data_IF_908470002728
#
_entry.id   IF_908470002728
#
_cell.length_a   1.000
_cell.length_b   1.000
_cell.length_c   1.000
_cell.angle_alpha   90.00
_cell.angle_beta   90.00
_cell.angle_gamma   90.00
#
_symmetry.space_group_name_H-M   'P 1'
#
loop_
_entity.id
_entity.type
_entity.pdbx_description
1 polymer ?
#
# COMPACT_ATOMS: atom_id res chain seq x y z
N UNK A 1 -6.58 14.90 -3.48
CA UNK A 1 -4.79 14.45 -3.80
C UNK A 1 -4.41 13.39 -2.06
N UNK A 2 -4.28 12.40 -2.42
CA UNK A 2 -4.17 11.86 -0.61
C UNK A 2 -2.82 12.08 0.14
N UNK A 3 -2.77 11.57 1.69
CA UNK A 3 -2.01 11.43 2.35
C UNK A 3 -1.12 9.73 2.17
N UNK A 4 -0.02 10.62 1.76
CA UNK A 4 0.79 8.89 2.09
C UNK A 4 1.96 9.02 3.04
N UNK A 5 2.49 7.81 3.15
CA UNK A 5 3.06 7.75 4.57
C UNK A 5 4.89 7.18 3.88
N UNK A 6 5.34 7.69 3.97
CA UNK A 6 6.74 7.16 2.94
C UNK A 6 8.39 6.87 3.84
N UNK A 7 8.68 5.72 3.73
CA UNK A 7 10.20 5.57 3.89
C UNK A 7 11.08 6.29 3.28
N UNK A 8 11.58 7.56 3.67
CA UNK A 8 13.07 8.29 2.97
C UNK A 8 13.65 9.33 3.97
N UNK A 9 14.63 10.08 3.18
CA UNK A 9 15.09 11.14 3.38
C UNK A 9 14.45 12.00 3.10
N UNK A 10 13.97 12.94 4.13
CA UNK A 10 12.95 14.53 3.65
C UNK A 10 13.81 15.36 2.53
N UNK A 11 15.59 15.03 3.04
CA UNK A 11 16.01 16.07 1.90
C UNK A 11 16.09 15.85 0.21
N UNK A 12 15.69 14.18 0.68
CA UNK A 12 15.55 13.54 -1.80
C UNK A 12 14.22 13.89 -1.76
N UNK A 13 13.38 14.24 -1.03
CA UNK A 13 12.05 14.59 -1.66
C UNK A 13 11.76 15.15 -3.00
N UNK A 14 11.31 14.55 -3.66
CA UNK A 14 10.49 15.57 -4.63
C UNK A 14 9.27 16.12 -5.09
N UNK A 15 9.15 16.93 -4.06
CA UNK A 15 7.65 17.43 -3.99
C UNK A 15 7.91 19.03 -4.19
N UNK A 16 6.68 20.16 -3.76
CA UNK A 16 7.44 21.15 -4.43
C UNK A 16 7.39 22.09 -3.11
N UNK A 17 6.96 21.85 -2.06
CA UNK A 17 7.76 22.03 -0.55
C UNK A 17 8.10 21.05 0.33
N UNK A 18 9.05 21.03 1.47
CA UNK A 18 9.55 20.35 2.71
C UNK A 18 9.36 21.26 3.50
N UNK A 19 8.77 20.07 4.53
CA UNK A 19 8.61 21.04 5.88
C UNK A 19 9.93 20.60 6.85
N UNK A 20 10.61 21.53 7.29
CA UNK A 20 11.50 21.38 8.25
C UNK A 20 11.25 21.54 9.93
N UNK A 21 11.27 20.55 10.94
CA UNK A 21 11.28 21.21 12.10
C UNK A 21 12.04 21.53 12.66
N UNK A 22 12.28 22.73 12.67
CA UNK A 22 12.83 23.61 12.62
C UNK A 22 12.29 24.53 14.51
N UNK A 23 13.76 24.53 15.06
CA UNK A 23 13.79 25.80 16.21
C UNK A 23 13.38 26.98 15.87
N UNK A 24 13.24 28.05 17.18
CA UNK A 24 12.49 29.25 17.02
C UNK A 24 13.97 30.50 16.23
N UNK A 25 15.02 29.98 16.44
CA UNK A 25 15.92 30.75 16.54
C UNK A 25 16.27 30.60 14.39
N UNK A 26 15.62 29.69 14.00
CA UNK A 26 15.95 29.37 12.32
C UNK A 26 17.25 29.10 12.42
N UNK A 27 18.34 29.42 12.96
CA UNK A 27 19.81 28.97 12.70
C UNK A 27 20.45 27.74 12.22
N UNK A 28 19.28 26.54 12.30
CA UNK A 28 20.03 25.31 12.06
C UNK A 28 19.92 24.84 13.13
N UNK A 29 20.24 23.33 13.68
CA UNK A 29 20.22 22.34 14.66
C UNK A 29 20.47 21.32 14.73
N UNK A 30 20.16 20.48 15.40
CA UNK A 30 20.52 18.85 15.23
C UNK A 30 18.99 18.28 14.44
N UNK A 31 19.26 16.54 14.09
CA UNK A 31 18.24 16.13 13.94
C UNK A 31 17.72 16.35 11.83
N UNK A 32 16.89 16.16 11.72
CA UNK A 32 16.34 16.62 10.91
C UNK A 32 16.72 18.30 10.29
N UNK A 33 16.32 18.94 11.40
CA UNK A 33 16.74 20.50 10.69
C UNK A 33 18.12 20.44 10.67
N UNK A 34 19.26 19.96 10.87
CA UNK A 34 20.58 19.97 10.48
C UNK A 34 21.19 19.18 9.14
N UNK A 35 19.84 18.24 8.88
CA UNK A 35 20.08 17.65 7.27
C UNK A 35 19.22 18.30 6.33
N UNK A 36 18.03 19.33 6.87
CA UNK A 36 17.56 20.23 5.86
C UNK A 36 18.94 21.05 5.52
N UNK A 37 19.43 21.97 6.29
CA UNK A 37 20.07 23.07 6.18
C UNK A 37 21.65 22.83 5.80
N UNK A 38 22.19 21.40 5.66
CA UNK A 38 23.36 20.65 5.51
C UNK A 38 22.77 20.59 3.83
N UNK A 39 21.78 19.85 3.43
CA UNK A 39 21.40 19.65 1.82
C UNK A 39 21.26 20.89 0.88
N UNK A 40 20.93 21.65 1.70
CA UNK A 40 20.29 22.77 1.13
C UNK A 40 21.40 24.19 1.16
N UNK A 41 22.78 23.55 1.76
CA UNK A 41 23.68 24.41 1.16
C UNK A 41 23.77 26.22 2.03
N UNK A 42 24.96 26.89 1.99
CA UNK A 42 24.99 28.26 2.66
C UNK A 42 23.58 28.89 2.69
N UNK A 43 23.26 29.08 1.28
CA UNK A 43 22.08 29.83 0.89
C UNK A 43 20.77 30.26 1.47
N UNK A 44 20.25 28.88 2.66
CA UNK A 44 19.22 28.46 3.26
C UNK A 44 19.46 29.32 4.46
N UNK A 45 20.64 28.85 5.45
CA UNK A 45 21.13 29.76 6.26
C UNK A 45 21.07 31.30 6.40
N UNK A 46 21.56 32.14 5.23
CA UNK A 46 21.66 33.02 4.66
C UNK A 46 20.02 33.78 5.08
N UNK A 47 19.43 32.86 4.56
CA UNK A 47 17.98 33.27 4.28
C UNK A 47 16.92 33.60 5.42
N UNK A 48 17.74 32.30 6.38
CA UNK A 48 16.81 32.28 7.91
C UNK A 48 17.23 33.40 8.97
N UNK A 49 18.43 33.92 8.50
CA UNK A 49 18.85 35.20 9.33
C UNK A 49 18.33 36.02 8.93
N UNK A 50 17.88 36.51 8.13
CA UNK A 50 17.39 37.70 7.55
C UNK A 50 15.37 37.48 7.89
N UNK A 51 15.03 36.30 8.24
CA UNK A 51 13.61 36.23 8.80
C UNK A 51 13.65 36.39 10.62
N UNK A 52 14.48 36.71 11.09
CA UNK A 52 14.90 37.05 12.91
C UNK A 52 14.24 36.19 13.76
N UNK A 53 13.98 34.86 13.41
CA UNK A 53 13.46 33.97 13.82
C UNK A 53 11.63 33.34 13.71
N UNK A 54 10.99 32.32 14.38
CA UNK A 54 9.62 32.12 14.42
C UNK A 54 9.34 31.74 15.82
N UNK A 55 8.03 32.22 15.91
CA UNK A 55 7.30 31.72 17.49
C UNK A 55 6.89 30.31 16.87
N UNK A 56 6.91 29.70 18.53
CA UNK A 56 6.02 27.97 18.64
C UNK A 56 4.36 28.55 17.42
N UNK A 57 4.92 26.94 17.27
CA UNK A 57 3.07 26.86 16.51
C UNK A 57 3.06 27.55 15.11
N UNK A 58 3.66 28.63 14.83
CA UNK A 58 3.85 29.51 13.85
C UNK A 58 5.37 28.36 12.62
N UNK A 59 5.22 29.21 11.38
CA UNK A 59 5.89 28.52 10.23
C UNK A 59 6.36 30.40 9.62
N UNK A 60 7.83 29.97 8.94
CA UNK A 60 8.11 30.70 8.12
C UNK A 60 8.75 30.04 6.62
N UNK A 61 8.57 30.69 5.63
CA UNK A 61 9.10 30.09 4.32
C UNK A 61 10.55 30.53 3.77
N UNK A 62 11.61 29.94 3.13
CA UNK A 62 12.42 30.33 2.25
C UNK A 62 12.12 29.23 0.89
N UNK A 63 13.32 29.85 0.22
CA UNK A 63 13.43 28.85 -1.17
C UNK A 63 14.28 27.65 -0.74
N UNK A 64 14.12 26.98 -1.64
CA UNK A 64 14.94 25.06 -1.13
C UNK A 64 16.12 24.94 -1.95
N UNK A 65 16.50 26.15 -2.65
CA UNK A 65 18.46 26.58 -2.87
C UNK A 65 18.61 24.89 -3.49
N UNK A 66 19.45 23.93 -2.58
CA UNK A 66 20.23 22.62 -3.84
C UNK A 66 19.30 21.62 -2.80
N UNK A 67 18.34 21.88 -2.49
CA UNK A 67 17.30 20.74 -2.57
C UNK A 67 16.12 20.77 -3.21
N UNK A 68 15.71 19.55 -4.10
CA UNK A 68 14.97 18.98 -5.02
C UNK A 68 13.08 19.26 -4.50
N UNK A 69 13.93 20.71 -4.32
CA UNK A 69 12.25 21.61 -3.96
C UNK A 69 12.00 22.91 -4.21
N UNK A 70 10.88 23.49 -3.97
CA UNK A 70 10.85 25.16 -4.72
C UNK A 70 11.31 25.43 -3.32
N UNK A 71 10.30 25.24 -1.99
CA UNK A 71 10.24 26.01 -0.71
C UNK A 71 10.95 24.93 0.37
N UNK A 72 11.39 25.52 1.30
CA UNK A 72 11.36 25.12 2.49
C UNK A 72 10.20 25.40 3.92
N UNK A 73 9.70 25.18 4.00
CA UNK A 73 8.91 25.34 5.24
C UNK A 73 8.83 25.47 6.80
N UNK A 74 10.00 26.54 7.43
CA UNK A 74 10.36 26.21 8.87
C UNK A 74 9.08 26.21 9.69
N UNK A 75 8.67 25.41 10.50
CA UNK A 75 7.74 25.12 11.12
C UNK A 75 8.07 24.62 12.65
N UNK A 76 8.10 26.07 13.53
CA UNK A 76 8.78 25.65 15.15
C UNK A 76 7.28 24.93 16.07
N UNK A 77 7.78 23.52 15.95
CA UNK A 77 7.03 22.53 16.82
C UNK A 77 7.42 23.22 18.27
N UNK A 78 6.02 22.68 19.30
CA UNK A 78 6.49 22.77 20.83
C UNK A 78 7.57 21.54 21.41
N UNK A 79 8.56 22.22 22.77
CA UNK A 79 8.62 21.32 23.32
C UNK A 79 7.71 20.42 24.40
N UNK A 80 7.97 19.46 24.20
CA UNK A 80 6.76 18.65 25.30
C UNK A 80 7.02 18.45 26.43
N UNK A 81 5.97 18.92 27.04
CA UNK A 81 6.08 18.99 28.80
C UNK A 81 4.95 17.73 29.32
N UNK A 82 4.61 17.10 28.83
CA UNK A 82 3.49 16.13 28.43
C UNK A 82 2.24 16.36 28.25
N UNK A 83 1.99 17.34 27.79
CA UNK A 83 0.83 17.91 26.17
C UNK A 83 -0.21 18.58 27.32
N UNK A 84 -0.07 19.29 28.31
CA UNK A 84 -0.95 19.55 29.41
C UNK A 84 -1.06 21.33 29.28
N UNK A 85 0.06 21.55 28.36
CA UNK A 85 0.43 23.23 28.50
C UNK A 85 0.44 23.79 27.14
N UNK A 86 -1.11 23.46 26.52
CA UNK A 86 -1.41 23.54 25.03
C UNK A 86 -0.51 22.86 23.75
N UNK A 87 0.61 21.96 24.20
CA UNK A 87 1.26 21.30 23.20
C UNK A 87 0.53 20.83 21.96
N UNK A 88 -0.52 20.06 22.35
CA UNK A 88 -0.95 19.31 21.17
C UNK A 88 -1.73 20.62 19.91
N UNK A 89 -2.16 21.50 20.74
CA UNK A 89 -2.74 22.44 19.68
C UNK A 89 -1.87 23.56 18.97
N UNK A 90 -0.53 23.46 19.78
CA UNK A 90 0.56 24.29 19.14
C UNK A 90 1.06 23.47 17.68
N UNK A 91 1.27 22.59 18.36
CA UNK A 91 1.54 21.16 17.29
C UNK A 91 0.58 21.23 15.76
N UNK A 92 -0.81 20.85 15.90
CA UNK A 92 -1.81 21.16 15.50
C UNK A 92 -1.52 22.57 14.43
N UNK A 93 -1.26 23.17 15.25
CA UNK A 93 -1.28 24.63 14.38
C UNK A 93 0.13 24.52 13.29
N UNK A 94 1.21 24.06 14.18
CA UNK A 94 2.13 23.67 12.73
C UNK A 94 1.59 23.06 11.40
N UNK A 95 1.16 21.94 11.54
CA UNK A 95 1.01 21.55 10.50
C UNK A 95 -0.43 22.25 9.82
N UNK A 96 -0.76 22.31 10.22
CA UNK A 96 -1.95 23.49 9.53
C UNK A 96 -1.27 24.59 8.91
N UNK A 97 -0.78 25.62 9.44
CA UNK A 97 -0.30 26.45 9.22
C UNK A 97 0.92 26.64 8.08
N UNK A 98 1.47 25.27 8.32
CA UNK A 98 2.73 24.89 6.50
C UNK A 98 1.62 24.42 5.75
N UNK A 99 0.32 23.42 5.80
CA UNK A 99 -0.51 23.45 4.67
C UNK A 99 -1.13 24.82 3.99
N UNK A 100 -1.12 25.51 4.81
CA UNK A 100 -1.72 26.73 4.21
C UNK A 100 -0.47 27.77 3.48
N UNK A 101 0.36 27.64 4.05
CA UNK A 101 1.56 28.04 3.56
C UNK A 101 1.56 27.90 2.39
N UNK A 102 1.89 26.35 1.94
CA UNK A 102 2.12 25.61 0.60
C UNK A 102 1.01 25.74 -0.59
N UNK A 103 -0.17 25.88 0.55
CA UNK A 103 -1.53 26.17 -0.61
C UNK A 103 -1.41 27.68 -1.29
N UNK A 104 -1.37 28.68 -0.29
CA UNK A 104 -1.06 30.00 -1.13
C UNK A 104 0.52 30.67 -1.90
N UNK A 105 1.19 29.25 -1.78
CA UNK A 105 2.02 29.42 -3.18
C UNK A 105 1.87 28.64 -3.87
N UNK A 106 0.78 27.92 -4.31
CA UNK A 106 0.75 27.11 -5.38
C UNK A 106 1.14 25.83 -5.22
N UNK A 107 1.63 25.25 -4.07
CA UNK A 107 2.08 23.87 -4.68
C UNK A 107 1.25 22.45 -4.29
N UNK A 108 1.50 21.81 -5.09
CA UNK A 108 0.75 20.78 -5.75
C UNK A 108 1.23 19.65 -5.02
N UNK A 109 1.97 19.22 -3.94
CA UNK A 109 2.94 18.54 -3.10
C UNK A 109 3.92 19.12 -1.70
N UNK A 110 3.59 18.44 -0.97
CA UNK A 110 4.32 18.97 0.40
C UNK A 110 4.72 17.87 0.97
N UNK A 111 6.04 17.25 1.47
CA UNK A 111 6.13 16.68 2.86
C UNK A 111 6.43 17.38 4.00
N UNK A 112 6.40 16.41 5.22
CA UNK A 112 6.40 16.62 6.48
C UNK A 112 7.36 15.53 7.37
N UNK A 113 8.09 15.71 7.79
CA UNK A 113 8.60 15.01 9.43
C UNK A 113 7.79 14.64 10.20
N UNK A 114 7.85 14.12 11.48
CA UNK A 114 6.73 13.96 12.37
C UNK A 114 7.52 14.80 13.39
N UNK A 115 7.11 16.79 13.37
CA UNK A 115 7.26 17.42 14.29
C UNK A 115 7.33 17.10 15.69
N UNK A 116 8.41 17.74 15.92
CA UNK A 116 8.30 17.63 17.93
C UNK A 116 8.66 16.35 18.33
N UNK A 117 8.66 15.39 17.60
CA UNK A 117 8.96 13.60 17.86
C UNK A 117 10.27 13.34 18.18
N UNK A 118 11.27 14.12 18.02
CA UNK A 118 12.62 13.79 18.25
C UNK A 118 13.15 14.51 19.31
N UNK A 119 14.34 15.79 19.49
CA UNK A 119 14.78 16.34 20.55
C UNK A 119 13.67 17.10 21.43
N UNK A 120 12.71 17.64 20.64
CA UNK A 120 11.07 18.34 21.54
C UNK A 120 10.77 17.43 22.37
N UNK A 121 10.79 15.87 22.20
CA UNK A 121 10.74 14.92 23.11
C UNK A 121 9.00 14.55 23.05
N UNK A 122 7.90 15.16 21.99
CA UNK A 122 6.78 14.68 21.83
C UNK A 122 6.70 13.22 21.27
N UNK A 123 6.01 12.34 22.37
CA UNK A 123 5.69 10.70 21.84
C UNK A 123 5.14 10.45 20.70
N UNK A 124 6.20 9.59 19.69
CA UNK A 124 5.68 9.30 18.13
C UNK A 124 4.63 8.88 18.02
N UNK A 125 3.70 8.44 18.64
CA UNK A 125 2.73 7.93 18.90
C UNK A 125 1.15 9.57 18.78
N UNK A 126 1.78 10.42 19.39
CA UNK A 126 1.19 10.72 19.73
C UNK A 126 1.26 12.28 18.85
N UNK A 127 2.16 12.60 18.05
CA UNK A 127 2.72 13.64 17.07
C UNK A 127 2.41 12.78 15.73
N UNK A 128 1.88 11.21 15.55
CA UNK A 128 1.68 11.27 14.57
C UNK A 128 -0.02 10.95 14.48
N UNK A 129 -0.78 10.72 15.23
CA UNK A 129 -2.04 11.15 15.53
C UNK A 129 -2.36 12.62 14.73
N UNK A 130 -1.74 13.46 15.75
CA UNK A 130 -2.23 15.19 15.73
C UNK A 130 -1.28 15.21 14.52
N UNK A 131 -0.75 14.41 13.96
CA UNK A 131 0.00 15.04 11.96
C UNK A 131 -0.88 14.59 11.52
N UNK A 132 -1.73 13.29 11.44
CA UNK A 132 -2.59 12.64 10.53
C UNK A 132 -3.88 13.52 10.58
N UNK A 133 -4.19 13.70 11.41
CA UNK A 133 -5.80 14.38 12.42
C UNK A 133 -5.54 16.09 11.21
N UNK A 134 -4.80 16.44 11.64
CA UNK A 134 -4.71 17.98 11.16
C UNK A 134 -4.78 17.97 9.73
N UNK A 135 -3.73 16.71 9.05
CA UNK A 135 -3.68 16.67 7.24
C UNK A 135 -5.04 16.27 6.91
N UNK A 136 -5.96 15.46 7.73
CA UNK A 136 -6.95 14.81 7.13
C UNK A 136 -7.82 15.95 7.14
N UNK A 137 -8.55 16.86 7.83
CA UNK A 137 -8.78 17.54 8.07
C UNK A 137 -8.89 19.17 6.97
N UNK A 138 -7.65 19.16 6.55
CA UNK A 138 -7.12 20.53 5.66
C UNK A 138 -7.43 19.48 4.17
N UNK A 139 -7.24 18.38 3.90
CA UNK A 139 -7.58 17.33 2.89
C UNK A 139 -9.06 17.11 2.54
N UNK A 140 -9.70 17.26 3.53
CA UNK A 140 -11.27 17.61 3.64
C UNK A 140 -11.84 18.45 2.68
N UNK A 141 -11.02 19.53 2.00
CA UNK A 141 -11.46 21.02 2.34
C UNK A 141 -10.87 21.09 0.88
N UNK A 142 -9.13 20.88 0.43
CA UNK A 142 -8.72 20.99 -0.31
C UNK A 142 -7.51 19.77 -0.77
N UNK A 143 -7.38 19.95 -2.13
CA UNK A 143 -6.59 19.22 -2.79
C UNK A 143 -4.97 19.45 -2.90
N UNK A 144 -4.10 18.41 -2.17
CA UNK A 144 -2.86 18.54 -2.34
C UNK A 144 -2.41 16.84 -2.18
N UNK A 145 -1.32 16.29 -2.90
CA UNK A 145 -0.50 15.28 -1.92
C UNK A 145 0.50 15.56 -0.98
N UNK A 146 0.14 15.26 0.14
CA UNK A 146 0.90 15.14 1.34
C UNK A 146 1.70 14.10 2.09
N UNK A 147 2.69 13.92 1.55
CA UNK A 147 4.00 12.94 2.21
C UNK A 147 4.15 12.73 3.87
N UNK A 148 3.57 12.33 4.63
CA UNK A 148 4.47 11.94 5.98
C UNK A 148 6.08 11.20 5.85
N UNK A 149 6.86 11.67 5.70
CA UNK A 149 8.06 10.98 5.88
C UNK A 149 8.49 10.05 7.25
N UNK A 150 8.89 9.36 7.08
CA UNK A 150 9.13 8.36 7.84
C UNK A 150 10.89 8.28 8.17
N UNK A 151 11.90 8.57 8.29
CA UNK A 151 13.41 8.06 8.20
C UNK A 151 13.26 6.41 8.07
N UNK A 152 13.09 5.92 9.17
CA UNK A 152 12.94 4.64 9.86
C UNK A 152 11.86 4.02 10.17
N UNK A 153 11.48 3.12 9.21
CA UNK A 153 10.04 2.55 9.73
C UNK A 153 10.15 1.56 10.92
N UNK A 154 11.28 0.86 11.50
CA UNK A 154 11.47 0.04 12.36
C UNK A 154 11.22 1.02 13.65
N UNK A 155 11.20 2.11 13.31
CA UNK A 155 10.87 2.78 14.50
C UNK A 155 9.45 3.93 14.34
N UNK A 156 8.20 3.45 13.22
CA UNK A 156 6.81 4.05 13.35
C UNK A 156 6.43 3.15 14.33
N UNK A 157 5.81 4.36 15.40
CA UNK A 157 4.85 4.27 16.29
C UNK A 157 3.05 3.84 16.21
N UNK A 158 3.60 2.25 15.76
CA UNK A 158 1.84 1.19 15.75
C UNK A 158 1.71 1.23 17.22
N UNK A 159 0.40 1.43 17.77
CA UNK A 159 0.12 0.85 18.87
C UNK A 159 0.37 -0.69 19.08
N UNK A 160 1.29 -0.97 20.12
CA UNK A 160 1.52 -2.26 20.42
C UNK A 160 0.65 -2.90 21.07
N UNK A 161 -0.81 -2.65 21.38
CA UNK A 161 -1.89 -3.49 21.48
C UNK A 161 -2.52 -4.48 20.02
N UNK A 162 -2.34 -2.97 19.24
CA UNK A 162 -3.17 -3.59 17.70
C UNK A 162 -2.14 -4.45 16.89
N UNK A 163 -0.55 -4.15 16.91
CA UNK A 163 0.32 -4.87 16.57
C UNK A 163 0.28 -6.11 17.08
N UNK A 164 -0.26 -6.41 18.50
CA UNK A 164 -0.18 -7.68 19.24
C UNK A 164 -1.41 -8.61 18.36
N UNK A 165 -2.43 -7.91 18.24
CA UNK A 165 -3.69 -8.18 17.88
C UNK A 165 -3.75 -8.44 16.29
N UNK A 166 -3.10 -7.71 15.38
CA UNK A 166 -2.74 -8.00 14.07
C UNK A 166 -1.99 -8.92 14.04
N UNK A 167 -0.76 -9.42 14.38
CA UNK A 167 0.07 -10.46 14.25
C UNK A 167 -0.60 -11.67 14.85
N UNK A 168 -1.29 -11.63 15.61
CA UNK A 168 -2.06 -13.05 16.17
C UNK A 168 -2.80 -13.64 14.70
N UNK A 169 -3.73 -12.15 14.55
CA UNK A 169 -4.75 -12.75 13.48
C UNK A 169 -4.20 -12.83 12.32
N UNK A 170 -3.14 -12.85 11.84
CA UNK A 170 -2.04 -12.99 10.79
C UNK A 170 -1.59 -14.40 11.37
N UNK A 171 -1.10 -15.12 12.21
CA UNK A 171 -0.53 -16.11 12.50
C UNK A 171 -1.50 -17.04 12.59
N UNK A 172 -2.66 -16.93 12.81
CA UNK A 172 -4.17 -17.48 13.00
C UNK A 172 -4.58 -17.95 11.57
N UNK A 173 -4.72 -17.24 11.00
CA UNK A 173 -4.88 -17.26 9.25
C UNK A 173 -4.35 -18.49 8.83
N UNK A 174 -2.75 -18.35 8.64
CA UNK A 174 -1.93 -19.04 8.45
C UNK A 174 -2.21 -20.70 9.14
N UNK A 175 -2.48 -20.76 10.26
CA UNK A 175 -2.68 -22.00 10.94
C UNK A 175 -4.28 -22.49 10.56
N UNK A 176 -4.85 -21.76 10.18
CA UNK A 176 -5.93 -22.76 9.80
C UNK A 176 -6.17 -23.03 8.12
N UNK A 177 -4.85 -23.03 7.12
CA UNK A 177 -4.69 -23.13 6.01
C UNK A 177 -4.20 -24.97 5.50
N UNK A 178 -3.42 -24.80 7.71
CA UNK A 178 -2.75 -26.63 7.50
C UNK A 178 -3.60 -27.39 8.07
N UNK A 179 -4.57 -27.03 8.38
CA UNK A 179 -5.65 -28.11 9.20
C UNK A 179 -6.35 -28.46 7.95
N UNK A 180 -6.78 -27.77 6.72
CA UNK A 180 -7.93 -28.35 6.18
C UNK A 180 -7.10 -29.17 5.08
N UNK A 181 -6.00 -29.33 5.10
CA UNK A 181 -5.27 -30.10 4.29
C UNK A 181 -5.21 -31.29 5.05
N UNK A 182 -5.10 -31.45 6.28
CA UNK A 182 -5.12 -33.29 7.25
C UNK A 182 -6.08 -33.50 7.19
N UNK A 183 -7.53 -33.06 7.05
CA UNK A 183 -8.86 -33.56 7.03
C UNK A 183 -8.72 -34.41 5.57
N UNK A 184 -8.00 -33.79 4.30
CA UNK A 184 -7.78 -34.59 3.39
C UNK A 184 -7.23 -35.77 3.13
N UNK A 185 -6.30 -36.12 3.96
CA UNK A 185 -5.37 -37.33 4.38
C UNK A 185 -5.58 -38.43 4.41
N UNK A 186 -7.18 -38.62 5.38
CA UNK A 186 -7.50 -39.95 6.43
C UNK A 186 -7.93 -40.79 4.98
N UNK A 187 -7.96 -40.62 4.03
CA UNK A 187 -8.55 -42.02 3.17
C UNK A 187 -6.95 -42.26 2.30
N UNK A 188 -6.21 -43.35 2.53
CA UNK A 188 -5.41 -44.17 2.02
C UNK A 188 -5.12 -45.32 2.67
N UNK A 189 -4.96 -46.64 2.06
CA UNK A 189 -5.09 -47.73 2.65
C UNK A 189 -3.90 -47.97 2.97
N UNK A 190 -3.50 -48.74 4.21
CA UNK A 190 -2.40 -49.11 4.52
C UNK A 190 -1.47 -50.27 3.40
N UNK A 191 -0.15 -50.02 3.86
CA UNK A 191 1.18 -50.90 3.62
C UNK A 191 1.85 -50.67 2.54
N UNK A 192 2.85 -50.41 3.76
CA UNK A 192 4.37 -50.50 3.20
C UNK A 192 5.06 -49.69 4.29
N UNK A 193 6.30 -50.72 4.84
CA UNK A 193 6.97 -49.92 6.23
C UNK A 193 8.00 -48.97 5.56
N UNK A 194 8.93 -48.46 6.49
CA UNK A 194 9.77 -47.35 6.35
C UNK A 194 11.30 -47.67 6.13
N UNK A 195 12.09 -46.76 5.03
CA UNK A 195 12.95 -47.11 4.66
C UNK A 195 13.35 -45.50 5.90
N UNK A 196 14.73 -45.37 6.61
CA UNK A 196 15.14 -44.69 8.08
C UNK A 196 16.12 -43.83 6.81
N UNK A 197 16.21 -42.27 6.55
CA UNK A 197 17.19 -41.62 6.28
C UNK A 197 17.58 -40.26 7.46
N UNK A 198 18.60 -40.53 7.92
CA UNK A 198 18.89 -39.67 8.78
C UNK A 198 19.52 -38.93 8.24
N UNK A 199 19.36 -37.29 8.85
CA UNK A 199 19.98 -36.06 8.41
C UNK A 199 20.83 -35.78 9.88
N UNK A 200 21.80 -35.36 9.99
CA UNK A 200 23.09 -34.85 11.22
C UNK A 200 22.86 -33.61 10.90
N UNK A 201 22.37 -32.77 11.98
CA UNK A 201 22.92 -31.51 12.42
C UNK A 201 24.67 -30.77 12.29
N UNK A 202 24.58 -30.42 11.59
CA UNK A 202 26.33 -29.70 11.94
C UNK A 202 26.14 -28.04 11.70
N UNK A 203 25.61 -27.32 12.64
CA UNK A 203 25.95 -26.13 12.98
C UNK A 203 27.79 -25.61 12.82
N UNK A 204 28.01 -24.57 11.79
CA UNK A 204 29.32 -23.94 12.43
C UNK A 204 29.04 -22.27 11.62
N UNK A 205 29.37 -21.48 12.45
CA UNK A 205 29.65 -20.24 12.32
C UNK A 205 31.50 -20.54 11.39
N UNK A 206 31.83 -19.36 10.42
CA UNK A 206 33.09 -18.99 10.11
C UNK A 206 32.50 -17.15 9.58
N UNK A 207 33.16 -16.44 9.51
CA UNK A 207 33.37 -15.19 9.36
C UNK A 207 34.37 -14.96 8.06
N UNK A 208 33.72 -14.07 7.37
CA UNK A 208 34.94 -13.29 6.33
C UNK A 208 35.19 -13.74 4.90
N UNK A 209 34.81 -12.53 4.17
CA UNK A 209 35.22 -12.60 2.48
C UNK A 209 34.71 -11.73 1.44
N UNK A 210 35.31 -10.70 1.43
CA UNK A 210 34.43 -10.42 0.12
C UNK A 210 35.51 -10.82 -1.12
N UNK A 211 34.54 -11.29 -2.17
CA UNK A 211 34.87 -11.37 -3.27
C UNK A 211 33.33 -11.23 -4.01
N UNK A 212 33.84 -9.99 -5.37
CA UNK A 212 32.85 -9.63 -6.57
C UNK A 212 32.75 -10.92 -7.68
N UNK A 213 32.11 -11.93 -8.29
CA UNK A 213 32.24 -12.89 -9.30
C UNK A 213 31.45 -11.98 -10.18
N UNK A 214 31.98 -11.93 -11.67
CA UNK A 214 30.83 -11.11 -12.51
C UNK A 214 30.31 -12.34 -13.03
N UNK A 215 29.31 -12.28 -13.52
CA UNK A 215 28.00 -13.12 -14.19
C UNK A 215 28.60 -12.76 -15.99
N UNK A 216 28.69 -13.60 -16.69
CA UNK A 216 29.20 -13.31 -17.76
C UNK A 216 27.62 -13.20 -18.90
N UNK A 217 27.72 -12.07 -19.31
CA UNK A 217 26.61 -11.68 -20.63
C UNK A 217 26.50 -12.94 -21.74
N UNK A 218 25.34 -13.70 -21.80
CA UNK A 218 24.56 -14.04 -23.05
C UNK A 218 23.99 -13.31 -24.07
N UNK A 219 25.09 -13.36 -25.00
CA UNK A 219 24.47 -12.76 -26.78
C UNK A 219 23.29 -13.76 -27.23
N UNK A 220 22.53 -12.64 -27.72
CA UNK A 220 21.71 -12.73 -28.50
C UNK A 220 21.83 -12.84 -29.75
N UNK A 221 21.98 -14.14 -30.76
CA UNK A 221 21.60 -13.67 -32.18
C UNK A 221 20.36 -14.42 -33.01
N UNK A 222 19.43 -13.77 -33.48
CA UNK A 222 18.47 -14.30 -34.18
C UNK A 222 19.14 -15.27 -35.46
N UNK A 223 18.39 -16.04 -36.38
CA UNK A 223 18.55 -15.97 -37.81
C UNK A 223 17.13 -16.92 -37.92
N UNK A 224 16.41 -16.42 -39.00
CA UNK A 224 15.36 -17.12 -40.20
C UNK A 224 16.13 -17.58 -40.82
N UNK A 225 15.21 -19.23 -40.83
CA UNK A 225 14.84 -19.48 -42.64
C UNK A 225 14.73 -20.88 -41.67
N UNK A 226 13.56 -21.61 -43.21
CA UNK A 226 13.22 -22.89 -43.29
C UNK A 226 11.42 -23.50 -43.12
N UNK A 227 11.07 -23.65 -44.12
CA UNK A 227 9.88 -23.53 -44.14
C UNK A 227 10.34 -24.97 -45.23
N UNK A 228 9.12 -25.79 -45.28
CA UNK A 228 8.98 -27.59 -45.85
C UNK A 228 9.31 -28.88 -45.17
N UNK A 229 8.13 -29.14 -45.08
CA UNK A 229 7.80 -30.51 -45.98
C UNK A 229 6.48 -31.95 -45.39
N UNK A 230 5.55 -30.74 -45.73
CA UNK A 230 4.22 -32.25 -45.04
C UNK A 230 4.43 -33.53 -45.99
N UNK A 231 4.79 -34.62 -45.47
CA UNK A 231 4.54 -35.79 -46.23
C UNK A 231 3.41 -36.63 -45.60
N UNK A 232 2.93 -37.11 -46.55
CA UNK A 232 1.52 -37.90 -46.40
C UNK A 232 2.28 -39.40 -45.96
N UNK A 233 1.56 -40.14 -44.75
CA UNK A 233 1.20 -41.26 -44.54
C UNK A 233 0.51 -41.57 -45.09
N UNK A 234 -0.28 -42.52 -46.32
CA UNK A 234 -1.40 -43.77 -46.73
C UNK A 234 -1.69 -44.75 -45.61
N UNK A 235 -2.75 -44.68 -45.60
CA UNK A 235 -3.66 -45.67 -44.80
C UNK A 235 -3.61 -47.47 -45.89
N UNK A 236 -2.83 -48.08 -44.97
CA UNK A 236 -3.53 -49.23 -45.35
C UNK A 236 -4.29 -50.23 -43.83
N UNK A 237 -5.06 -50.75 -44.99
CA UNK A 237 -5.87 -51.78 -44.15
C UNK A 237 -5.91 -52.92 -43.51
N UNK A 238 -6.05 -52.99 -42.27
CA UNK A 238 -6.19 -54.55 -41.42
C UNK A 238 -7.77 -55.08 -40.94
N UNK A 239 -7.88 -56.43 -41.26
CA UNK A 239 -8.94 -56.40 -41.52
C UNK A 239 -9.53 -57.34 -39.77
N UNK A 240 -11.49 -57.36 -40.26
CA UNK A 240 -12.26 -57.58 -38.79
C UNK A 240 -11.92 -58.35 -38.42
N UNK A 241 -11.38 -58.92 -36.97
CA UNK A 241 -11.37 -60.54 -36.09
C UNK A 241 -12.50 -59.45 -35.09
N UNK A 242 -13.49 -60.65 -34.40
CA UNK A 242 -14.50 -60.34 -33.42
C UNK A 242 -14.20 -60.61 -32.43
N UNK A 243 -13.94 -60.20 -31.09
CA UNK A 243 -13.97 -60.50 -29.86
C UNK A 243 -14.94 -59.47 -28.53
N UNK A 244 -15.58 -59.99 -28.20
CA UNK A 244 -16.32 -60.63 -27.16
C UNK A 244 -16.93 -59.05 -26.19
N UNK A 245 -17.97 -58.71 -26.03
CA UNK A 245 -18.23 -57.53 -24.96
C UNK A 245 -17.81 -58.22 -23.51
N UNK A 246 -17.46 -56.81 -22.91
CA UNK A 246 -17.04 -56.79 -21.93
C UNK A 246 -17.23 -55.01 -21.75
N UNK A 247 -18.63 -55.01 -21.02
CA UNK A 247 -19.25 -54.12 -20.49
C UNK A 247 -18.27 -53.44 -19.21
N UNK A 248 -17.54 -52.77 -19.99
CA UNK A 248 -17.23 -51.31 -18.58
C UNK A 248 -18.24 -50.41 -18.24
N UNK A 249 -18.57 -50.43 -17.56
CA UNK A 249 -19.61 -49.86 -16.82
C UNK A 249 -18.85 -47.84 -16.36
N UNK A 250 -19.23 -47.33 -17.46
CA UNK A 250 -18.98 -46.20 -17.40
C UNK A 250 -19.49 -45.43 -16.25
N UNK A 251 -19.05 -44.41 -15.66
CA UNK A 251 -19.88 -43.54 -14.36
C UNK A 251 -20.62 -42.52 -15.00
N UNK A 252 -21.57 -42.23 -15.09
CA UNK A 252 -22.54 -41.74 -15.07
C UNK A 252 -22.41 -40.31 -15.93
N UNK A 253 -22.49 -39.86 -16.89
CA UNK A 253 -21.97 -38.71 -17.74
C UNK A 253 -22.64 -37.38 -16.94
N UNK A 254 -21.41 -36.49 -16.55
CA UNK A 254 -22.57 -35.53 -15.75
C UNK A 254 -22.82 -34.22 -17.12
N UNK A 255 -24.40 -34.10 -16.39
CA UNK A 255 -25.20 -33.36 -17.69
C UNK A 255 -24.28 -32.34 -17.37
N UNK A 256 -24.04 -32.09 -18.70
CA UNK A 256 -23.12 -31.09 -18.98
C UNK A 256 -24.73 -29.95 -19.29
N UNK A 257 -24.71 -28.92 -18.30
CA UNK A 257 -25.53 -27.68 -19.26
C UNK A 257 -25.67 -27.31 -20.52
N UNK A 258 -26.38 -26.94 -21.12
CA UNK A 258 -26.29 -26.31 -22.46
C UNK A 258 -24.90 -25.92 -22.89
N UNK A 259 -24.47 -26.05 -23.56
CA UNK A 259 -23.22 -25.14 -23.91
C UNK A 259 -23.48 -23.72 -24.20
N UNK A 260 -23.66 -22.14 -23.35
CA UNK A 260 -24.31 -21.09 -23.73
C UNK A 260 -23.59 -20.84 -24.54
N UNK A 261 -23.89 -20.28 -25.91
CA UNK A 261 -22.67 -19.99 -27.14
C UNK A 261 -21.98 -18.40 -26.27
N UNK A 262 -20.41 -18.80 -26.66
CA UNK A 262 -20.00 -17.49 -26.68
C UNK A 262 -20.27 -15.98 -26.91
N UNK A 263 -20.69 -15.82 -28.05
CA UNK A 263 -21.76 -14.77 -28.06
C UNK A 263 -22.99 -14.66 -27.03
N UNK A 264 -23.84 -15.45 -26.70
CA UNK A 264 -24.87 -15.24 -25.65
C UNK A 264 -24.04 -15.38 -24.45
N UNK A 265 -23.10 -15.47 -24.10
CA UNK A 265 -22.15 -15.54 -22.71
C UNK A 265 -21.76 -14.32 -22.89
N UNK A 266 -21.22 -13.23 -23.51
CA UNK A 266 -20.45 -11.84 -23.71
C UNK A 266 -21.67 -11.07 -23.80
N UNK A 267 -22.81 -11.47 -24.37
CA UNK A 267 -24.29 -10.70 -24.34
C UNK A 267 -24.99 -10.71 -22.67
N UNK A 268 -24.25 -11.60 -21.33
CA UNK A 268 -24.43 -11.29 -20.27
C UNK A 268 -23.33 -11.27 -19.30
N UNK A 269 -22.50 -9.91 -19.74
CA UNK A 269 -21.74 -9.29 -19.22
C UNK A 269 -22.26 -8.65 -17.65
N UNK A 270 -21.65 -9.08 -16.34
CA UNK A 270 -22.26 -8.77 -15.31
C UNK A 270 -22.03 -7.29 -15.49
N UNK A 271 -22.42 -6.39 -14.32
CA UNK A 271 -22.34 -5.17 -13.60
C UNK A 271 -20.65 -5.29 -13.99
N UNK A 272 -20.01 -4.16 -14.46
CA UNK A 272 -18.23 -3.95 -14.01
C UNK A 272 -18.20 -3.41 -12.83
N UNK A 273 -16.59 -3.25 -12.68
CA UNK A 273 -16.34 -2.68 -11.22
C UNK A 273 -16.87 -1.02 -11.41
N UNK A 274 -16.45 0.00 -12.25
CA UNK A 274 -16.60 1.25 -12.60
C UNK A 274 -18.34 1.17 -12.04
N UNK A 275 -19.14 0.62 -12.53
CA UNK A 275 -20.84 0.39 -12.51
C UNK A 275 -21.01 0.11 -11.03
N UNK A 276 -20.70 -0.99 -10.76
CA UNK A 276 -20.85 -1.06 -8.95
C UNK A 276 -20.58 0.71 -8.34
N UNK A 277 -18.89 0.82 -8.64
CA UNK A 277 -18.99 1.88 -7.15
C UNK A 277 -19.55 3.00 -7.47
N UNK A 278 -19.91 3.21 -9.04
CA UNK A 278 -21.03 4.59 -9.29
C UNK A 278 -22.49 3.72 -8.31
N UNK A 279 -22.68 2.43 -8.56
CA UNK A 279 -24.22 2.67 -7.83
C UNK A 279 -24.25 2.45 -6.37
N UNK A 280 -22.94 2.04 -5.51
CA UNK A 280 -22.83 2.01 -4.24
C UNK A 280 -22.54 3.45 -4.02
N UNK A 281 -22.24 4.31 -4.33
CA UNK A 281 -22.17 5.68 -4.12
C UNK A 281 -23.16 6.55 -3.78
N UNK A 282 -23.78 6.11 -4.88
CA UNK A 282 -25.43 6.52 -4.68
C UNK A 282 -26.44 6.08 -3.85
N UNK A 283 -26.18 4.65 -3.78
CA UNK A 283 -27.15 3.74 -2.72
C UNK A 283 -26.58 4.49 -1.33
N UNK A 284 -25.08 5.05 -0.87
CA UNK A 284 -24.83 5.73 0.14
C UNK A 284 -24.96 7.06 0.39
N UNK A 285 -25.42 7.89 -0.57
CA UNK A 285 -25.68 9.16 -0.46
C UNK A 285 -25.02 10.15 -0.38
N UNK A 286 -23.29 9.71 -0.41
CA UNK A 286 -22.36 10.30 -0.66
C UNK A 286 -22.22 11.17 -2.14
N UNK A 287 -21.67 12.55 -2.05
CA UNK A 287 -20.94 12.77 -3.12
C UNK A 287 -19.60 11.97 -3.58
N UNK A 288 -19.64 12.16 -4.64
CA UNK A 288 -18.07 11.72 -5.55
C UNK A 288 -17.07 12.23 -4.62
N UNK A 289 -17.50 13.62 -4.04
CA UNK A 289 -15.81 14.34 -3.93
C UNK A 289 -15.40 13.40 -2.42
N UNK A 290 -16.54 13.63 -2.02
CA UNK A 290 -16.72 12.64 -0.41
C UNK A 290 -16.30 11.15 -0.77
N UNK A 291 -16.54 10.72 -1.15
CA UNK A 291 -16.33 9.33 -1.74
C UNK A 291 -14.65 9.18 -2.06
N UNK A 292 -14.22 9.85 -3.44
CA UNK A 292 -12.79 9.48 -3.43
C UNK A 292 -11.73 10.50 -2.29
N UNK A 293 -11.69 11.59 -1.69
CA UNK A 293 -11.45 11.87 -0.19
C UNK A 293 -11.52 10.78 0.73
N UNK A 294 -12.82 10.34 1.05
CA UNK A 294 -12.90 9.44 1.88
C UNK A 294 -11.89 7.95 1.36
N UNK A 295 -12.04 7.74 0.28
CA UNK A 295 -10.93 6.51 0.17
C UNK A 295 -9.58 6.88 -0.18
N UNK A 296 -8.92 7.84 0.30
CA UNK A 296 -8.05 8.66 0.29
C UNK A 296 -6.96 8.44 -1.43
N UNK A 297 -7.94 8.59 -2.54
CA UNK A 297 -7.32 8.39 -4.03
C UNK A 297 -7.79 10.15 -4.54
N UNK A 298 -6.89 9.92 -5.62
CA UNK A 298 -6.39 11.04 -6.32
C UNK A 298 -7.92 11.38 -7.15
N UNK A 299 -8.30 12.69 -7.02
CA UNK A 299 -9.37 13.21 -8.31
C UNK A 299 -9.24 12.66 -9.34
N UNK A 300 -8.17 12.82 -9.94
CA UNK A 300 -7.80 12.64 -11.58
C UNK A 300 -8.05 11.09 -11.25
N UNK A 301 -7.56 10.33 -10.50
CA UNK A 301 -8.05 8.48 -11.20
C UNK A 301 -9.43 8.10 -10.45
N UNK A 302 -9.98 9.01 -10.02
CA UNK A 302 -11.68 9.01 -9.48
C UNK A 302 -12.46 9.10 -11.27
N UNK A 303 -11.97 10.49 -11.80
CA UNK A 303 -12.19 10.90 -12.60
C UNK A 303 -11.93 10.16 -14.35
N UNK A 304 -10.95 9.13 -14.43
CA UNK A 304 -10.92 8.33 -15.11
C UNK A 304 -11.82 7.08 -14.94
N UNK A 305 -12.22 6.32 -13.12
CA UNK A 305 -13.01 4.96 -13.13
C UNK A 305 -14.52 5.61 -13.75
N UNK A 306 -14.70 6.99 -13.64
CA UNK A 306 -16.36 7.73 -13.81
C UNK A 306 -16.50 7.57 -14.71
N UNK A 307 -15.46 7.84 -15.81
CA UNK A 307 -15.41 7.81 -16.97
C UNK A 307 -15.04 6.98 -18.32
N UNK A 308 -14.77 5.90 -17.67
CA UNK A 308 -14.28 4.88 -18.59
C UNK A 308 -14.85 3.49 -17.53
N UNK A 309 -16.10 2.78 -18.08
CA UNK A 309 -16.91 1.99 -17.91
C UNK A 309 -15.99 0.58 -17.52
N UNK A 310 -14.71 0.44 -18.22
CA UNK A 310 -13.98 -0.81 -18.57
C UNK A 310 -12.65 -0.40 -17.73
N UNK A 311 -12.92 0.37 -16.99
CA UNK A 311 -11.67 1.20 -16.24
C UNK A 311 -11.28 -0.39 -14.58
N UNK A 312 -9.99 -0.38 -15.38
CA UNK A 312 -9.40 -1.73 -14.43
C UNK A 312 -8.73 -0.74 -12.98
N UNK A 313 -9.10 -0.72 -12.09
CA UNK A 313 -8.21 -0.44 -11.17
C UNK A 313 -7.36 -1.47 -10.36
N UNK A 314 -6.43 -0.59 -9.67
CA UNK A 314 -5.16 -2.02 -8.66
C UNK A 314 -6.07 -1.97 -7.47
N UNK A 315 -5.90 -3.16 -7.29
CA UNK A 315 -6.34 -3.88 -5.77
C UNK A 315 -5.81 -2.75 -5.06
N UNK A 316 -5.47 -2.17 -4.42
CA UNK A 316 -5.27 -1.10 -3.58
C UNK A 316 -6.19 -0.01 -3.33
N UNK A 317 -6.40 0.43 -4.89
CA UNK A 317 -7.68 1.37 -5.44
C UNK A 317 -8.82 0.78 -5.31
N UNK A 318 -8.90 -0.77 -5.76
CA UNK A 318 -10.85 -0.71 -5.59
C UNK A 318 -10.92 -1.62 -3.94
N UNK A 319 -10.15 -1.96 -2.90
CA UNK A 319 -10.28 -1.79 -1.63
C UNK A 319 -10.82 -0.22 -0.62
N UNK A 320 -9.55 0.44 -1.30
CA UNK A 320 -9.86 1.88 -1.04
C UNK A 320 -11.26 2.67 -1.42
N UNK A 321 -12.04 2.00 -1.79
CA UNK A 321 -13.17 2.50 -1.98
C UNK A 321 -14.18 1.82 -1.42
N UNK A 322 -14.04 0.12 -1.32
CA UNK A 322 -14.51 -0.41 -0.71
C UNK A 322 -14.68 -0.10 1.18
N UNK A 323 -13.50 0.36 1.51
CA UNK A 323 -13.67 0.85 2.74
C UNK A 323 -13.99 2.18 3.34
N UNK A 324 -13.96 2.92 2.15
CA UNK A 324 -14.42 4.56 2.12
C UNK A 324 -16.34 4.22 2.08
N UNK A 325 -16.82 3.01 1.13
CA UNK A 325 -18.44 2.97 1.44
C UNK A 325 -18.87 2.43 2.05
N UNK A 326 -17.52 1.71 3.14
CA UNK A 326 -17.94 0.77 4.44
C UNK A 326 -18.90 -0.17 4.10
N UNK A 327 -18.12 -1.07 2.87
CA UNK A 327 -18.96 -2.46 2.86
C UNK A 327 -18.20 -3.39 3.23
N UNK A 328 -19.60 -4.38 3.90
CA UNK A 328 -19.28 -6.06 4.49
C UNK A 328 -18.29 -6.85 3.53
N UNK A 329 -17.63 -7.64 4.29
CA UNK A 329 -17.12 -7.88 3.66
C UNK A 329 -16.87 -8.98 2.37
N UNK A 330 -18.63 -9.36 2.75
CA UNK A 330 -19.03 -9.90 1.49
C UNK A 330 -18.83 -9.40 0.13
N UNK A 331 -19.90 -7.66 0.26
CA UNK A 331 -19.68 -7.56 -0.67
C UNK A 331 -18.04 -6.27 -1.37
N UNK A 332 -17.37 -6.32 -0.41
CA UNK A 332 -16.10 -6.39 -0.24
C UNK A 332 -15.25 -7.21 -1.38
N UNK A 333 -15.60 -8.25 -1.27
CA UNK A 333 -15.30 -9.21 -1.91
C UNK A 333 -15.71 -9.46 -3.16
N UNK A 334 -17.17 -9.19 -3.52
CA UNK A 334 -18.02 -8.91 -5.16
C UNK A 334 -17.32 -7.85 -5.62
N UNK A 335 -16.28 -6.83 -5.07
CA UNK A 335 -16.15 -5.57 -5.61
C UNK A 335 -14.99 -5.40 -6.10
N UNK A 336 -14.08 -6.42 -5.59
CA UNK A 336 -12.75 -7.12 -5.89
C UNK A 336 -13.15 -7.96 -6.88
N UNK A 337 -13.70 -8.77 -7.31
CA UNK A 337 -13.50 -9.57 -8.28
C UNK A 337 -14.18 -9.08 -9.34
N UNK A 338 -14.85 -7.59 -9.15
CA UNK A 338 -15.28 -7.29 -10.29
C UNK A 338 -14.14 -6.64 -10.89
N UNK A 339 -13.41 -5.87 -10.22
CA UNK A 339 -11.79 -5.63 -10.66
C UNK A 339 -10.73 -6.67 -10.97
N UNK A 340 -11.34 -7.73 -10.72
CA UNK A 340 -10.03 -9.04 -10.96
C UNK A 340 -9.20 -9.37 -9.89
N UNK A 341 -9.81 -9.26 -8.73
CA UNK A 341 -9.13 -9.41 -7.74
C UNK A 341 -9.64 -10.42 -7.10
N UNK A 342 -9.40 -10.89 -5.52
CA UNK A 342 -9.95 -11.40 -4.44
C UNK A 342 -8.80 -11.37 -2.97
N UNK A 343 -9.52 -11.01 -1.92
CA UNK A 343 -8.59 -11.90 -0.60
C UNK A 343 -8.36 -12.66 -1.01
N UNK A 344 -6.99 -12.96 -0.74
CA UNK A 344 -5.64 -13.81 0.16
C UNK A 344 -5.65 -14.12 1.19
N UNK A 345 -5.73 -15.60 2.07
CA UNK A 345 -5.27 -15.52 3.30
C UNK A 345 -3.48 -15.88 3.44
N UNK A 346 -3.11 -16.06 2.18
CA UNK A 346 -1.92 -16.43 2.08
C UNK A 346 -0.57 -14.76 1.81
N UNK A 347 -1.63 -13.80 2.14
CA UNK A 347 -1.25 -12.33 1.58
C UNK A 347 -1.31 -11.68 2.71
N UNK A 348 -0.32 -11.32 3.43
CA UNK A 348 -0.54 -9.69 4.51
C UNK A 348 -1.05 -8.88 4.74
N UNK A 349 -1.23 -8.05 3.17
CA UNK A 349 -1.93 -7.03 2.66
C UNK A 349 -3.51 -7.34 2.80
N UNK A 350 -3.67 -8.61 2.76
CA UNK A 350 -5.14 -8.98 2.38
C UNK A 350 -5.68 -9.09 3.52
N UNK A 351 -5.04 -10.13 4.20
CA UNK A 351 -5.46 -10.45 5.98
C UNK A 351 -5.38 -8.98 6.64
N UNK A 352 -4.69 -8.30 6.91
CA UNK A 352 -4.59 -7.21 7.51
C UNK A 352 -5.98 -6.14 7.30
N UNK A 353 -6.26 -5.91 5.74
CA UNK A 353 -7.75 -5.27 5.37
C UNK A 353 -8.53 -6.26 5.95
N UNK A 354 -8.53 -7.75 5.90
CA UNK A 354 -9.73 -8.26 6.65
C UNK A 354 -9.77 -8.32 7.59
N UNK A 355 -9.32 -8.20 8.49
CA UNK A 355 -9.33 -7.59 9.88
C UNK A 355 -9.14 -6.82 10.58
N UNK A 356 -9.36 -5.75 9.35
CA UNK A 356 -9.95 -4.28 10.34
C UNK A 356 -11.39 -4.16 9.86
N UNK A 357 -11.58 -4.92 8.42
CA UNK A 357 -13.48 -5.20 8.10
C UNK A 357 -14.11 -5.64 9.18
N UNK A 358 -13.58 -6.73 9.56
CA UNK A 358 -14.39 -7.69 10.45
C UNK A 358 -14.39 -7.25 11.87
N UNK A 359 -13.87 -6.46 11.79
CA UNK A 359 -13.83 -5.20 13.12
C UNK A 359 -14.52 -3.89 13.13
N UNK A 360 -15.09 -4.07 12.17
CA UNK A 360 -15.95 -2.52 11.80
C UNK A 360 -15.20 -1.49 11.75
N UNK A 361 -13.86 -1.69 11.28
CA UNK A 361 -12.89 -0.19 11.01
C UNK A 361 -12.58 0.04 10.19
N UNK A 362 -13.29 1.21 9.26
CA UNK A 362 -13.16 1.49 7.83
C UNK A 362 -12.32 2.77 7.90
N UNK A 363 -11.35 3.37 8.75
CA UNK A 363 -10.54 4.57 8.68
C UNK A 363 -9.05 3.76 7.93
N UNK A 364 -8.94 4.62 6.94
CA UNK A 364 -8.31 4.05 6.00
C UNK A 364 -6.63 4.93 6.27
N UNK A 365 -6.77 5.37 7.01
CA UNK A 365 -5.52 6.01 7.50
C UNK A 365 -4.78 5.11 8.55
N UNK A 366 -5.69 4.75 9.83
CA UNK A 366 -5.44 3.72 10.81
C UNK A 366 -5.04 2.33 10.23
N UNK A 367 -5.67 2.05 8.62
CA UNK A 367 -5.27 0.63 8.26
C UNK A 367 -3.97 1.18 7.38
N UNK A 368 -3.60 2.25 6.99
CA UNK A 368 -2.59 2.47 6.21
C UNK A 368 -1.40 2.46 7.29
N UNK A 369 -1.37 2.73 8.27
CA UNK A 369 -0.29 3.13 9.50
C UNK A 369 0.01 1.79 10.00
N UNK A 370 -1.11 0.43 9.99
CA UNK A 370 -0.59 -0.94 10.04
C UNK A 370 -0.21 -1.42 9.08
N UNK A 371 -0.33 -1.38 8.16
CA UNK A 371 -0.05 -1.43 6.57
C UNK A 371 1.81 -1.14 6.20
N UNK A 372 1.62 -0.28 6.68
CA UNK A 372 3.16 0.58 7.18
C UNK A 372 4.07 0.00 7.89
N UNK A 373 3.57 -0.09 9.05
CA UNK A 373 4.00 -1.31 10.02
C UNK A 373 4.52 -2.47 9.53
N UNK A 374 4.16 -3.18 8.90
CA UNK A 374 3.98 -4.26 8.57
C UNK A 374 4.26 -4.64 7.54
N UNK A 375 5.36 -3.64 6.37
CA UNK A 375 5.86 -3.31 5.32
C UNK A 375 4.67 -3.81 4.04
N UNK A 376 3.40 -3.68 4.13
CA UNK A 376 2.53 -3.56 2.97
C UNK A 376 2.52 -2.61 2.48
N UNK A 377 1.85 -2.53 0.75
CA UNK A 377 1.51 -1.44 0.54
C UNK A 377 0.44 -0.69 0.60
N UNK A 378 0.21 0.65 0.99
CA UNK A 378 -0.92 1.91 1.28
C UNK A 378 -1.30 1.42 0.09
N UNK A 379 -3.08 1.76 1.21
CA UNK A 379 -4.64 1.94 0.45
C UNK A 379 -4.60 3.09 -0.18
N UNK A 380 -4.68 3.64 -1.73
CA UNK A 380 -5.16 4.63 -2.18
C UNK A 380 -4.39 5.81 -2.24
N UNK A 381 -3.13 5.44 -2.24
CA UNK A 381 -1.81 6.08 -2.88
C UNK A 381 -1.64 5.70 -4.06
#
# INVERSE_FOLDING_TARGET
MPLQIVENDITEMRVDAIVNAANNSLLGGGGVDGCIHRAAGKGLLAECRKLGGCETGKVKVTAGYDLPCKYVIHAVGPRWFGGKEGEPALLRSCYLNALEAARERGCESIAFPLISSGIFGCPKQIALRIAVDAIRDFLAENEMLVCLVIYNRSEFPLEDGLRRDISKYINDSFLTDTTDTEELSACAPTGAAPGRFAYEDEARFVRGGKTRRRLPRLKSKASLHGAERFASIDTESVPDEAAEEKSAMFPPMFDYAPAISLEEALKQIDECFSEMLLRKIDESGMTDAECYKKANVDRKLFSKIRSDRLYKPSKTTAVAFALALELPIAEVREMLMKAGFALSRSNKFDIIVEYFINHGNYNIYEINEALFAFDQKLIGA
#
